data_IF_511774507118
#
_entry.id   IF_511774507118
#
_cell.length_a   1.000
_cell.length_b   1.000
_cell.length_c   1.000
_cell.angle_alpha   90.00
_cell.angle_beta   90.00
_cell.angle_gamma   90.00
#
_symmetry.space_group_name_H-M   'P 1'
#
loop_
_entity.id
_entity.type
_entity.pdbx_description
1 polymer ?
#
# COMPACT_ATOMS: atom_id res chain seq x y z
N UNK A 1 -3.35 -13.62 -2.03
CA UNK A 1 -3.17 -12.62 -2.60
C UNK A 1 -2.46 -11.90 -1.06
N UNK A 2 -1.04 -11.64 -0.86
CA UNK A 2 -0.91 -10.72 0.45
C UNK A 2 -1.04 -9.60 0.57
N UNK A 3 -1.75 -8.82 1.70
CA UNK A 3 -2.83 -7.61 1.65
C UNK A 3 -1.86 -6.88 2.71
N UNK A 4 -2.65 -5.88 3.12
CA UNK A 4 -2.07 -4.94 4.69
C UNK A 4 -2.46 -5.54 5.69
N UNK A 5 -3.25 -6.71 5.57
CA UNK A 5 -4.31 -6.94 6.79
C UNK A 5 -2.92 -8.24 7.51
N UNK A 6 -2.52 -8.47 6.55
CA UNK A 6 -1.17 -9.84 6.52
C UNK A 6 -0.32 -9.17 7.57
N UNK A 7 -0.38 -7.82 7.57
CA UNK A 7 1.08 -7.16 8.40
C UNK A 7 0.47 -6.48 9.96
N UNK A 8 -0.39 -7.17 10.42
CA UNK A 8 -1.44 -5.83 11.13
C UNK A 8 -1.36 -5.00 11.49
N UNK A 9 -1.86 -4.51 10.46
CA UNK A 9 -2.07 -2.46 10.07
C UNK A 9 -3.03 -2.49 11.18
N UNK A 10 -2.46 -1.40 12.11
CA UNK A 10 -3.16 -0.49 12.64
C UNK A 10 -4.40 0.60 12.00
N UNK A 11 -5.50 0.65 12.89
CA UNK A 11 -6.49 1.66 12.40
C UNK A 11 -5.59 2.89 12.47
N UNK A 12 -4.98 3.28 12.84
CA UNK A 12 -3.97 5.02 12.31
C UNK A 12 -3.24 4.63 10.91
N UNK A 13 -2.95 3.81 10.87
CA UNK A 13 -1.64 3.29 9.50
C UNK A 13 -3.14 3.44 8.69
N UNK A 14 -4.19 2.67 8.82
CA UNK A 14 -5.19 2.50 7.49
C UNK A 14 -5.51 3.40 7.42
N UNK A 15 -5.84 4.58 8.35
CA UNK A 15 -6.62 6.12 7.84
C UNK A 15 -5.43 6.49 6.82
N UNK A 16 -4.31 6.65 7.70
CA UNK A 16 -3.29 7.17 6.97
C UNK A 16 -2.71 7.14 5.55
N UNK A 17 -3.22 6.08 5.07
CA UNK A 17 -2.93 5.53 3.88
C UNK A 17 -3.98 5.13 2.96
N UNK A 18 -4.68 5.93 3.29
CA UNK A 18 -6.48 5.88 2.94
C UNK A 18 -7.16 4.27 2.67
N UNK A 19 -6.55 3.35 3.34
CA UNK A 19 -7.21 2.07 3.21
C UNK A 19 -8.70 2.02 3.95
N UNK A 20 -9.53 1.35 3.26
CA UNK A 20 -11.01 1.44 4.14
C UNK A 20 -11.12 0.31 5.15
N UNK A 21 -11.84 -0.27 5.73
CA UNK A 21 -12.21 -1.30 7.04
C UNK A 21 -11.86 -2.53 6.01
N UNK A 22 -11.51 -3.74 7.22
CA UNK A 22 -10.90 -4.94 5.97
C UNK A 22 -12.09 -5.61 5.56
N UNK A 23 -13.35 -5.22 5.77
CA UNK A 23 -14.71 -6.16 5.23
C UNK A 23 -14.70 -5.37 3.40
N UNK A 24 -14.99 -3.53 3.59
CA UNK A 24 -15.18 -3.50 2.44
C UNK A 24 -13.92 -2.99 1.63
N UNK A 25 -12.45 -3.41 1.94
CA UNK A 25 -11.27 -3.70 1.36
C UNK A 25 -11.15 -5.07 0.69
N UNK A 26 -11.68 -5.51 1.42
CA UNK A 26 -11.83 -7.28 1.26
C UNK A 26 -12.80 -7.72 -0.58
N UNK A 27 -14.17 -6.74 -0.49
CA UNK A 27 -15.13 -7.03 -1.29
C UNK A 27 -14.75 -6.62 -2.99
N UNK A 28 -13.44 -5.60 -2.81
CA UNK A 28 -13.26 -4.96 -4.23
C UNK A 28 -11.93 -4.92 -4.40
N UNK A 29 -11.13 -5.47 -3.36
CA UNK A 29 -9.48 -5.05 -3.64
C UNK A 29 -8.82 -6.52 -4.82
N UNK A 30 -8.41 -6.15 -5.73
CA UNK A 30 -7.14 -6.50 -6.81
C UNK A 30 -5.66 -6.58 -5.81
N UNK A 31 -5.20 -6.95 -6.88
CA UNK A 31 -3.43 -7.27 -7.06
C UNK A 31 -2.81 -5.97 -6.82
N UNK A 32 -2.96 -5.02 -7.87
CA UNK A 32 -3.00 -3.75 -7.93
C UNK A 32 -2.59 -2.67 -6.70
N UNK A 33 -4.43 -2.78 -6.32
CA UNK A 33 -4.85 -2.11 -5.16
C UNK A 33 -3.98 -3.05 -3.58
N UNK A 34 -3.87 -4.02 -3.75
CA UNK A 34 -2.99 -5.01 -2.25
C UNK A 34 -1.64 -4.33 -2.67
N UNK A 35 -0.89 -4.45 -3.84
CA UNK A 35 0.44 -4.12 -3.75
C UNK A 35 0.57 -2.17 -3.66
N UNK A 36 0.11 -1.96 -4.14
CA UNK A 36 0.05 -0.14 -3.33
C UNK A 36 -0.42 0.06 -2.16
N UNK A 37 -1.23 -0.95 -1.47
CA UNK A 37 -1.90 -0.68 -0.26
C UNK A 37 -0.41 -1.57 0.65
N UNK A 38 0.24 -2.62 0.35
CA UNK A 38 1.83 -2.81 0.86
C UNK A 38 2.52 -1.65 0.39
N UNK A 39 3.14 -1.15 -0.57
CA UNK A 39 3.78 -0.24 -0.68
C UNK A 39 3.80 0.91 0.03
N UNK A 40 2.70 1.82 -0.01
CA UNK A 40 1.94 2.84 1.50
C UNK A 40 2.77 1.72 2.32
N UNK A 41 2.47 1.42 3.13
CA UNK A 41 2.40 0.75 4.81
C UNK A 41 4.20 0.25 4.75
N UNK A 42 4.78 -0.44 4.12
CA UNK A 42 6.02 -0.28 4.28
C UNK A 42 6.77 0.73 4.18
N UNK A 43 6.21 1.91 3.21
CA UNK A 43 6.80 3.28 3.32
C UNK A 43 6.22 3.96 4.90
N UNK A 44 5.32 4.21 5.19
CA UNK A 44 4.93 4.17 6.08
C UNK A 44 5.58 4.12 7.68
N UNK A 45 5.83 2.92 7.46
CA UNK A 45 6.53 2.36 8.49
C UNK A 45 8.04 2.40 8.86
N UNK A 46 8.86 3.02 7.47
CA UNK A 46 10.24 3.27 7.34
C UNK A 46 10.93 1.75 6.87
N UNK A 47 10.13 1.15 6.30
CA UNK A 47 10.59 -0.02 5.61
C UNK A 47 10.61 0.20 3.98
N UNK A 48 11.74 1.31 3.38
CA UNK A 48 11.97 1.93 2.19
C UNK A 48 12.44 0.26 1.24
N UNK A 49 13.05 -0.69 1.63
CA UNK A 49 13.22 -2.11 1.12
C UNK A 49 12.10 -2.75 0.13
N UNK A 50 10.72 -3.16 1.22
CA UNK A 50 9.61 -3.80 1.12
C UNK A 50 9.06 -2.71 0.56
N UNK A 51 8.76 -1.03 0.63
CA UNK A 51 8.14 -0.57 -0.22
C UNK A 51 8.35 -0.57 -1.68
N UNK A 52 9.52 -0.68 -2.04
CA UNK A 52 10.02 -0.42 -2.93
C UNK A 52 9.61 -1.69 -3.89
N UNK A 53 10.04 -3.01 -3.27
CA UNK A 53 9.70 -4.35 -3.54
C UNK A 53 8.29 -4.67 -4.05
N UNK A 54 7.37 -3.75 -3.85
CA UNK A 54 5.62 -3.93 -3.90
C UNK A 54 5.12 -3.30 -4.87
N UNK A 55 5.94 -1.62 -5.26
CA UNK A 55 5.76 -0.78 -6.09
C UNK A 55 6.05 -1.25 -7.35
N UNK A 56 7.05 -1.95 -7.13
CA UNK A 56 7.79 -2.82 -8.62
C UNK A 56 6.82 -3.93 -9.32
N UNK A 57 5.79 -4.03 -8.34
CA UNK A 57 4.86 -5.25 -8.75
C UNK A 57 3.87 -4.39 -9.09
N UNK A 58 3.82 -3.45 -9.40
CA UNK A 58 2.86 -2.01 -9.47
C UNK A 58 3.09 -2.14 -11.25
N UNK A 59 1.53 -1.70 -12.09
CA UNK A 59 1.94 -1.06 -13.55
C UNK A 59 2.17 0.12 -13.81
N UNK A 60 3.55 0.54 -14.36
CA UNK A 60 3.59 1.57 -14.62
C UNK A 60 3.19 2.97 -13.86
N UNK A 61 1.92 3.25 -14.37
CA UNK A 61 1.48 4.40 -13.78
C UNK A 61 1.08 4.49 -12.77
N UNK A 62 0.86 3.94 -11.88
CA UNK A 62 0.40 3.31 -10.65
C UNK A 62 1.76 3.04 -9.80
N UNK A 63 2.60 3.02 -10.00
CA UNK A 63 4.10 2.81 -9.48
C UNK A 63 4.63 4.66 -9.70
N UNK A 64 4.56 5.16 -10.72
CA UNK A 64 5.21 6.32 -11.24
C UNK A 64 4.00 7.34 -9.76
N UNK A 65 2.75 7.06 -9.76
CA UNK A 65 2.41 8.03 -8.78
C UNK A 65 2.69 7.78 -7.71
N UNK A 66 2.66 6.46 -7.23
CA UNK A 66 4.02 6.11 -5.77
C UNK A 66 4.99 6.63 -5.51
N UNK A 67 5.65 6.85 -6.71
CA UNK A 67 7.05 7.54 -5.91
C UNK A 67 6.47 9.41 -6.38
N UNK A 68 6.18 9.61 -6.97
CA UNK A 68 5.13 10.82 -6.93
C UNK A 68 4.74 10.86 -5.48
N UNK A 69 3.84 10.61 -4.65
CA UNK A 69 3.50 10.55 -3.81
C UNK A 69 4.49 10.84 -2.35
N UNK A 70 5.13 9.90 -2.68
CA UNK A 70 6.29 9.53 -1.30
C UNK A 70 7.49 10.91 -1.54
N UNK A 71 7.96 11.09 -3.05
CA UNK A 71 9.03 11.81 -2.63
C UNK A 71 8.68 13.69 -2.80
N UNK A 72 7.78 13.37 -2.96
CA UNK A 72 7.19 15.15 -3.15
C UNK A 72 5.65 15.00 -1.59
N UNK A 73 6.06 15.07 -0.44
CA UNK A 73 4.51 14.88 0.64
C UNK A 73 3.57 16.19 0.69
#
# INVERSE_FOLDING_TARGET
METVFDYNITDKERENIGIPDKEHYLLFNDEDSANLGLAKLMHERGDMKRATMYANKLPPDLKWDFYRLITHP
#
